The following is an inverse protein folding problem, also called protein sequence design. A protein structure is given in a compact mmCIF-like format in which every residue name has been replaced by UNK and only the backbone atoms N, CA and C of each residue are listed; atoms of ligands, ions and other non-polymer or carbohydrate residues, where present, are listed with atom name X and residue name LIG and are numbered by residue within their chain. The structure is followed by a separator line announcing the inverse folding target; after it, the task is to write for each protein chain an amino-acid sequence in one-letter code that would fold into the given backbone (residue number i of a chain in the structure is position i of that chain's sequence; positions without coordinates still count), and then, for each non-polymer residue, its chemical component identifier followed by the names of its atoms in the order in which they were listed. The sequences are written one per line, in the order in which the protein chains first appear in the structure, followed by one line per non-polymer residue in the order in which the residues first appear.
data_IF_020606403451
#
_entry.id   IF_020606403451
#
_cell.length_a   1.000
_cell.length_b   1.000
_cell.length_c   1.000
_cell.angle_alpha   90.00
_cell.angle_beta   90.00
_cell.angle_gamma   90.00
#
_symmetry.space_group_name_H-M   'P 1'
#
loop_
_entity.id
_entity.type
_entity.pdbx_description
1 polymer ?
#
# COMPACT_ATOMS: atom_id res chain seq x y z
N UNK A 1 4.74 -16.39 1.27
CA UNK A 1 5.07 -15.73 -0.05
C UNK A 1 5.12 -16.54 -1.19
N UNK A 2 4.16 -16.22 -2.58
CA UNK A 2 3.67 -16.77 -3.62
C UNK A 2 5.13 -16.60 -4.38
N UNK A 3 6.09 -17.57 -4.68
CA UNK A 3 7.23 -17.43 -5.59
C UNK A 3 6.97 -16.40 -6.86
N UNK A 4 8.60 -15.89 -7.07
CA UNK A 4 7.97 -15.32 -8.80
C UNK A 4 7.37 -16.28 -9.73
N UNK A 5 7.75 -17.23 -10.05
CA UNK A 5 7.51 -18.69 -10.29
C UNK A 5 5.87 -18.49 -10.82
N UNK A 6 4.90 -18.46 -9.86
CA UNK A 6 3.46 -18.46 -9.88
C UNK A 6 3.12 -17.81 -10.57
N UNK A 7 3.60 -16.65 -10.56
CA UNK A 7 3.23 -15.43 -11.41
C UNK A 7 3.58 -15.15 -13.06
N UNK A 8 4.67 -15.70 -13.68
CA UNK A 8 5.34 -16.07 -14.69
C UNK A 8 4.26 -17.06 -15.24
N UNK A 9 4.31 -18.33 -14.71
CA UNK A 9 3.51 -19.48 -14.99
C UNK A 9 2.18 -19.04 -15.48
N UNK A 10 1.41 -18.24 -14.74
CA UNK A 10 -0.19 -17.83 -14.95
C UNK A 10 0.00 -16.83 -15.98
N UNK A 11 1.25 -16.03 -15.96
CA UNK A 11 1.11 -15.05 -17.31
C UNK A 11 1.20 -15.95 -18.44
N UNK A 12 1.99 -16.96 -18.82
CA UNK A 12 2.55 -17.38 -20.07
C UNK A 12 0.83 -18.48 -20.26
N UNK A 13 0.29 -19.08 -18.83
CA UNK A 13 -1.31 -19.59 -19.10
C UNK A 13 -2.53 -18.63 -19.68
N UNK A 14 -2.17 -17.22 -19.21
CA UNK A 14 -3.10 -16.56 -19.80
C UNK A 14 -2.96 -16.10 -21.33
N UNK A 15 -1.44 -15.97 -21.96
CA UNK A 15 -1.13 -15.64 -22.96
C UNK A 15 -1.80 -16.70 -24.12
N UNK A 16 -1.60 -17.48 -23.72
CA UNK A 16 -1.99 -19.09 -24.45
C UNK A 16 -3.44 -18.91 -25.16
N UNK A 17 -4.12 -18.66 -23.61
CA UNK A 17 -5.77 -18.81 -23.52
C UNK A 17 -6.74 -17.47 -24.30
N UNK A 18 -5.54 -16.47 -24.87
CA UNK A 18 -5.88 -15.45 -25.74
C UNK A 18 -5.19 -15.50 -26.95
N UNK A 19 -3.80 -16.56 -27.76
CA UNK A 19 -3.36 -16.52 -28.58
C UNK A 19 -3.95 -16.91 -29.51
N UNK A 20 -5.69 -17.28 -30.00
CA UNK A 20 -6.80 -17.62 -31.07
C UNK A 20 -6.06 -16.63 -32.16
N UNK A 21 -6.09 -17.17 -33.37
CA UNK A 21 -5.37 -16.62 -34.48
C UNK A 21 -6.99 -16.25 -34.87
N UNK A 22 -7.59 -15.18 -34.88
CA UNK A 22 -8.78 -14.56 -35.38
C UNK A 22 -8.40 -13.05 -35.94
N UNK A 23 -8.45 -13.22 -37.81
CA UNK A 23 -8.06 -12.02 -38.11
C UNK A 23 -9.46 -10.69 -37.90
N UNK A 24 -9.90 -10.86 -36.52
CA UNK A 24 -11.19 -9.57 -36.42
C UNK A 24 -10.00 -8.47 -36.07
N UNK A 25 -10.57 -7.20 -36.78
CA UNK A 25 -9.71 -6.24 -36.26
C UNK A 25 -10.35 -5.86 -34.92
N UNK A 26 -11.70 -6.27 -34.14
CA UNK A 26 -12.02 -6.17 -33.03
C UNK A 26 -11.26 -6.88 -31.96
N UNK A 27 -10.72 -8.48 -32.26
CA UNK A 27 -10.15 -8.87 -31.48
C UNK A 27 -8.63 -8.27 -31.11
N UNK A 28 -7.89 -7.80 -32.15
CA UNK A 28 -6.95 -7.05 -31.90
C UNK A 28 -6.64 -5.57 -31.60
N UNK A 29 -7.42 -5.18 -31.15
CA UNK A 29 -7.97 -3.36 -30.17
C UNK A 29 -8.29 -4.49 -28.80
N UNK A 30 -8.88 -5.74 -28.74
CA UNK A 30 -9.38 -5.79 -27.55
C UNK A 30 -7.74 -6.15 -26.69
N UNK A 31 -6.81 -7.27 -28.07
CA UNK A 31 -5.79 -7.56 -27.24
C UNK A 31 -4.83 -6.37 -26.69
N UNK A 32 -4.91 -5.18 -27.69
CA UNK A 32 -3.99 -4.21 -27.55
C UNK A 32 -4.79 -3.12 -26.41
N UNK A 33 -5.89 -3.17 -25.62
CA UNK A 33 -6.18 -2.45 -24.68
C UNK A 33 -6.17 -3.77 -23.44
N UNK A 34 -6.04 -5.00 -23.56
CA UNK A 34 -5.23 -5.61 -22.59
C UNK A 34 -4.20 -5.47 -21.84
N UNK A 35 -3.25 -5.78 -23.14
CA UNK A 35 -2.07 -5.18 -23.29
C UNK A 35 -1.59 -4.03 -22.24
N UNK A 36 -2.06 -2.94 -22.97
CA UNK A 36 -2.47 -1.27 -21.77
C UNK A 36 -2.39 -1.46 -20.52
N UNK A 37 -3.79 -2.15 -20.26
CA UNK A 37 -4.07 -2.56 -19.02
C UNK A 37 -3.73 -3.43 -18.39
N UNK A 38 -2.48 -4.14 -18.61
CA UNK A 38 -2.03 -5.29 -17.78
C UNK A 38 -0.34 -4.09 -17.83
N UNK A 39 0.02 -4.04 -18.80
CA UNK A 39 0.88 -2.57 -18.21
C UNK A 39 1.16 -1.49 -17.54
N UNK A 40 -0.36 -0.91 -17.45
CA UNK A 40 -0.60 -0.01 -16.46
C UNK A 40 -0.95 -0.95 -14.82
N UNK A 41 -1.23 -1.86 -14.93
CA UNK A 41 -1.29 -2.68 -13.62
C UNK A 41 0.27 -2.88 -13.25
N UNK A 42 1.04 -3.22 -13.65
CA UNK A 42 2.49 -4.26 -13.53
C UNK A 42 2.99 -2.64 -13.18
N UNK A 43 2.91 -1.69 -13.83
CA UNK A 43 4.19 -0.15 -13.36
C UNK A 43 3.26 0.64 -11.87
N UNK A 44 2.15 0.34 -11.72
CA UNK A 44 1.38 0.70 -10.45
C UNK A 44 2.18 -0.68 -9.30
N UNK A 45 2.29 -1.69 -10.02
CA UNK A 45 2.37 -2.47 -9.04
C UNK A 45 4.23 -1.94 -8.26
N UNK A 46 4.80 -2.15 -9.63
CA UNK A 46 6.22 -1.67 -9.31
C UNK A 46 6.49 -0.28 -8.51
N UNK A 47 5.30 0.71 -8.71
CA UNK A 47 5.94 1.47 -8.22
C UNK A 47 5.34 1.34 -6.17
N UNK A 48 4.23 0.85 -6.13
CA UNK A 48 4.30 0.12 -4.80
C UNK A 48 5.33 -0.26 -4.38
N UNK A 49 5.76 -1.18 -4.86
CA UNK A 49 7.38 -2.19 -4.44
C UNK A 49 8.08 -1.11 -4.41
N UNK A 50 8.73 -0.03 -5.40
CA UNK A 50 9.86 0.99 -5.32
C UNK A 50 9.72 1.74 -4.19
N UNK A 51 8.05 2.11 -3.71
CA UNK A 51 7.84 2.98 -2.43
C UNK A 51 8.26 2.26 -0.98
N UNK A 52 7.85 1.02 -1.16
CA UNK A 52 8.09 -0.28 -0.13
C UNK A 52 10.07 -0.04 0.02
N UNK A 53 10.22 -0.46 -0.96
CA UNK A 53 11.69 -1.07 -0.83
C UNK A 53 12.55 0.31 -0.39
N UNK A 54 12.10 1.53 -1.18
CA UNK A 54 12.68 2.77 -0.28
C UNK A 54 12.29 3.20 1.12
N UNK A 55 11.00 2.59 1.48
CA UNK A 55 10.62 2.57 3.37
C UNK A 55 12.11 1.01 4.00
N UNK A 56 12.43 0.55 3.09
CA UNK A 56 13.27 -0.74 3.73
C UNK A 56 14.47 -0.31 3.67
N UNK A 57 14.92 0.42 2.88
CA UNK A 57 16.43 0.97 2.86
C UNK A 57 16.46 1.56 3.59
N UNK A 58 15.79 2.68 4.83
CA UNK A 58 15.69 3.11 6.00
C UNK A 58 15.78 2.83 7.30
N UNK A 59 15.99 1.64 7.78
CA UNK A 59 15.79 1.02 8.97
C UNK A 59 14.55 0.99 9.60
N UNK A 60 14.66 0.69 10.75
CA UNK A 60 13.45 -0.02 11.16
C UNK A 60 12.50 1.66 11.95
N UNK A 61 13.64 2.66 11.71
CA UNK A 61 13.11 4.20 12.01
C UNK A 61 13.02 5.53 10.59
N UNK A 62 12.18 5.59 11.02
CA UNK A 62 12.23 6.69 10.45
C UNK A 62 12.54 7.74 10.43
N UNK A 63 13.81 8.40 9.64
CA UNK A 63 14.61 9.58 9.69
C UNK A 63 13.78 10.70 9.26
N UNK A 64 14.57 11.70 10.07
CA UNK A 64 13.73 13.31 9.77
C UNK A 64 13.30 13.42 8.39
N UNK A 65 14.00 13.18 7.23
CA UNK A 65 13.61 13.34 6.20
C UNK A 65 12.36 12.36 5.28
N UNK A 66 12.37 11.25 6.04
CA UNK A 66 11.16 10.51 6.05
C UNK A 66 9.59 11.12 6.56
N UNK A 67 9.93 11.57 7.45
CA UNK A 67 9.03 12.36 8.03
C UNK A 67 7.58 13.25 7.02
N UNK A 68 6.39 12.81 7.15
CA UNK A 68 5.73 13.61 6.59
C UNK A 68 5.66 15.07 6.79
N UNK A 69 5.60 15.90 5.82
CA UNK A 69 6.19 17.20 6.21
C UNK A 69 5.11 18.27 7.16
N UNK A 70 3.95 17.55 7.01
CA UNK A 70 3.00 18.23 7.65
C UNK A 70 2.20 17.32 8.33
N UNK A 71 2.35 17.05 9.66
CA UNK A 71 1.86 15.12 10.17
C UNK A 71 0.75 15.80 11.29
N UNK A 72 0.11 16.67 11.32
CA UNK A 72 -1.08 17.51 11.95
C UNK A 72 -2.15 18.00 11.02
N UNK A 73 -1.84 17.84 9.82
CA UNK A 73 -3.03 17.73 8.94
C UNK A 73 -3.76 16.61 8.15
N UNK A 74 -2.64 15.87 7.81
CA UNK A 74 -3.13 14.73 7.22
C UNK A 74 -2.41 13.34 7.82
N UNK A 75 -2.03 13.29 8.60
CA UNK A 75 -1.10 11.84 9.26
C UNK A 75 -2.39 10.75 9.60
N UNK A 76 -1.89 9.60 9.70
CA UNK A 76 -2.60 8.41 10.07
C UNK A 76 -3.12 8.37 11.47
N UNK A 77 -2.07 9.08 12.33
CA UNK A 77 -1.85 9.32 13.49
C UNK A 77 -2.90 10.36 14.02
N UNK A 78 -3.21 11.31 12.96
CA UNK A 78 -4.60 12.08 13.42
C UNK A 78 -6.19 11.27 12.84
N UNK A 79 -5.99 10.43 12.18
CA UNK A 79 -7.18 9.38 11.46
C UNK A 79 -7.66 8.62 13.03
N UNK A 80 -6.11 7.90 13.41
CA UNK A 80 -6.36 6.99 14.75
C UNK A 80 -7.23 8.11 15.84
N UNK A 81 -6.07 9.39 16.37
CA UNK A 81 -6.62 10.24 17.18
C UNK A 81 -8.04 10.72 16.84
N UNK A 82 -8.62 11.10 15.69
CA UNK A 82 -9.93 11.10 15.20
C UNK A 82 -10.87 10.43 15.32
N UNK A 83 -10.92 9.19 15.50
CA UNK A 83 -11.03 8.00 15.68
C UNK A 83 -11.96 7.71 16.76
N UNK A 84 -10.98 7.86 17.57
CA UNK A 84 -11.51 7.60 19.23
C UNK A 84 -12.05 6.30 19.89
N UNK A 85 -12.10 5.51 19.01
CA UNK A 85 -12.24 3.86 18.75
C UNK A 85 -11.47 3.15 19.39
N UNK A 86 -11.37 2.44 20.23
CA UNK A 86 -10.69 1.29 20.76
C UNK A 86 -10.28 0.51 20.22
N UNK A 87 -10.61 -0.19 18.87
CA UNK A 87 -10.30 -1.22 18.40
C UNK A 87 -8.52 -0.66 16.83
N UNK A 88 -9.32 0.86 17.09
CA UNK A 88 -8.06 1.31 15.95
C UNK A 88 -6.72 1.70 17.17
N UNK A 89 -7.08 2.37 18.29
CA UNK A 89 -6.04 2.20 19.74
C UNK A 89 -4.97 1.38 19.70
N UNK A 90 -5.53 -0.21 20.09
CA UNK A 90 -5.12 -1.50 20.58
C UNK A 90 -4.49 -1.94 19.95
N UNK A 91 -4.99 -1.85 17.94
CA UNK A 91 -4.04 -2.33 16.76
C UNK A 91 -2.60 -1.75 16.49
N UNK A 92 -3.30 -0.14 16.78
CA UNK A 92 -1.81 0.19 16.13
C UNK A 92 -0.72 0.65 17.42
N UNK A 93 -1.12 0.97 18.56
CA UNK A 93 -0.36 1.43 19.94
C UNK A 93 -0.80 0.12 21.41
N UNK A 94 -1.41 -0.70 21.41
CA UNK A 94 -1.66 -1.66 22.37
C UNK A 94 -2.31 -1.16 23.62
N UNK A 95 -2.92 -0.19 23.64
CA UNK A 95 -3.67 0.55 24.58
C UNK A 95 -5.21 1.31 24.13
N UNK A 96 -6.25 1.03 24.88
CA UNK A 96 -7.44 2.00 24.53
C UNK A 96 -7.04 3.39 24.84
N UNK A 97 -8.62 3.81 24.25
CA UNK A 97 -8.54 5.00 24.27
C UNK A 97 -8.27 6.00 25.55
N UNK A 98 -9.00 5.33 26.59
CA UNK A 98 -8.99 5.74 27.80
C UNK A 98 -7.56 6.06 28.87
N UNK A 99 -6.84 4.71 28.56
CA UNK A 99 -5.30 4.28 28.57
C UNK A 99 -4.54 5.58 27.74
N UNK A 100 -4.71 6.11 26.75
CA UNK A 100 -4.11 6.91 25.96
C UNK A 100 -4.27 8.24 26.97
N UNK A 101 -5.55 8.74 26.66
CA UNK A 101 -6.00 9.76 27.64
C UNK A 101 -5.04 10.30 28.88
N UNK A 102 -5.05 8.84 29.73
CA UNK A 102 -4.82 8.87 31.24
C UNK A 102 -3.11 9.52 30.97
N UNK A 103 -2.83 8.75 29.72
CA UNK A 103 -1.20 9.04 29.66
C UNK A 103 -0.97 10.17 29.19
N UNK A 104 -1.35 10.40 28.05
CA UNK A 104 -1.75 12.31 28.18
C UNK A 104 -1.64 13.62 28.80
N UNK A 105 -2.38 13.11 29.54
CA UNK A 105 -2.92 14.00 30.49
C UNK A 105 -2.00 13.96 31.99
N UNK A 106 -1.80 12.96 32.18
CA UNK A 106 -1.00 12.44 33.51
C UNK A 106 0.61 12.92 33.61
N UNK A 107 1.31 12.76 32.38
CA UNK A 107 2.83 13.07 32.04
C UNK A 107 3.26 14.68 31.69
N UNK A 108 2.15 15.08 30.52
CA UNK A 108 2.25 16.42 29.19
C UNK A 108 1.58 17.12 29.82
N UNK A 109 0.53 17.56 30.32
CA UNK A 109 -0.75 18.12 30.63
C UNK A 109 0.05 19.57 31.13
N UNK A 110 1.40 20.04 31.71
CA UNK A 110 2.57 21.08 32.75
C UNK A 110 3.58 20.65 32.05
N UNK A 111 3.99 20.85 30.89
CA UNK A 111 4.47 21.55 30.41
C UNK A 111 4.84 22.83 29.87
#
# INVERSE_FOLDING_TARGET
MPSEHSFIEKYLTFRMLFADDTDDEYVQLLRQNITLITLYIIDQYEDGQRRQRKRVRGGYYLRRAELMPSPRIESGWLAVYRSQEDRTYINTMGVDVATFNFLLTAGFKHA
#
